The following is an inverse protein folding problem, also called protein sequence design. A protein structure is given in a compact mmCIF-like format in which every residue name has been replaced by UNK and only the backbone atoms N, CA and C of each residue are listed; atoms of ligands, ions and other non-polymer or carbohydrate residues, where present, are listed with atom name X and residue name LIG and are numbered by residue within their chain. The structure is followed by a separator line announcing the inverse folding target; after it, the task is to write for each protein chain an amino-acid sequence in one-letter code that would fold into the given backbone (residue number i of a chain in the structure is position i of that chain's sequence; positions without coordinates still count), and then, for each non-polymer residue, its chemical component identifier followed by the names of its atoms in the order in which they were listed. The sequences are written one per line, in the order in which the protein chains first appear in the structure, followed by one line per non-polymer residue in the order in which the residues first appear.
data_IF_754980191178
#
_entry.id   IF_754980191178
#
_cell.length_a   1.000
_cell.length_b   1.000
_cell.length_c   1.000
_cell.angle_alpha   90.00
_cell.angle_beta   90.00
_cell.angle_gamma   90.00
#
_symmetry.space_group_name_H-M   'P 1'
#
loop_
_entity.id
_entity.type
_entity.pdbx_description
1 polymer ?
#
# COMPACT_ATOMS: atom_id res chain seq x y z
N UNK A 1 24.37 -18.51 -20.73
CA UNK A 1 23.30 -18.89 -20.06
C UNK A 1 23.19 -19.81 -19.31
N UNK A 2 23.20 -18.78 -17.79
CA UNK A 2 22.91 -19.71 -16.44
C UNK A 2 21.25 -19.67 -16.06
N UNK A 3 20.24 -20.80 -16.41
CA UNK A 3 19.15 -20.68 -15.86
C UNK A 3 19.11 -20.70 -14.42
N UNK A 4 18.48 -19.70 -13.45
CA UNK A 4 18.37 -19.98 -12.33
C UNK A 4 17.02 -20.45 -12.26
N UNK A 5 16.70 -21.73 -11.77
CA UNK A 5 15.25 -22.32 -10.96
C UNK A 5 15.03 -21.48 -9.83
N UNK A 6 14.18 -20.76 -9.35
CA UNK A 6 13.82 -20.61 -8.33
C UNK A 6 12.62 -21.31 -7.81
N UNK A 7 13.02 -22.32 -6.88
CA UNK A 7 12.06 -23.51 -6.39
C UNK A 7 11.40 -22.35 -5.08
N UNK A 8 10.22 -22.29 -5.48
CA UNK A 8 9.62 -21.86 -4.38
C UNK A 8 8.78 -23.14 -3.18
N UNK A 9 9.57 -23.48 -2.34
CA UNK A 9 9.30 -24.03 -0.89
C UNK A 9 8.09 -23.65 -0.34
N UNK A 10 6.54 -24.71 -0.89
CA UNK A 10 5.36 -24.61 -0.30
C UNK A 10 5.72 -24.93 1.72
N UNK A 11 5.60 -24.22 2.48
CA UNK A 11 5.53 -24.48 4.00
C UNK A 11 4.33 -24.69 4.02
N UNK A 12 3.41 -26.01 4.57
CA UNK A 12 2.70 -26.34 4.85
C UNK A 12 2.80 -26.12 6.26
N UNK A 13 1.99 -25.69 6.88
CA UNK A 13 1.86 -25.25 8.10
C UNK A 13 0.90 -25.82 8.96
N UNK A 14 1.15 -26.96 9.33
CA UNK A 14 -0.01 -27.99 10.24
C UNK A 14 -0.73 -27.06 11.64
N UNK A 15 -1.94 -26.41 11.46
CA UNK A 15 -1.98 -26.10 12.88
C UNK A 15 -2.92 -26.82 13.76
N UNK A 16 -2.36 -27.09 14.94
CA UNK A 16 -2.99 -28.25 15.75
C UNK A 16 -3.88 -27.41 16.44
N UNK A 17 -5.39 -27.56 16.73
CA UNK A 17 -5.92 -26.66 17.32
C UNK A 17 -6.18 -26.96 18.93
N UNK A 18 -6.01 -26.12 19.89
CA UNK A 18 -6.49 -26.02 21.04
C UNK A 18 -7.44 -25.11 21.57
N UNK A 19 -8.71 -25.84 22.18
CA UNK A 19 -9.90 -25.32 22.90
C UNK A 19 -9.75 -24.33 23.73
N UNK A 20 -9.78 -23.72 23.72
CA UNK A 20 -10.09 -22.67 24.95
C UNK A 20 -10.87 -21.79 24.91
N UNK A 21 -12.19 -21.81 25.73
CA UNK A 21 -13.55 -20.96 25.67
C UNK A 21 -12.89 -19.68 26.49
N UNK A 22 -12.93 -18.56 26.11
CA UNK A 22 -13.19 -17.11 26.83
C UNK A 22 -14.29 -16.22 26.41
N UNK A 23 -14.60 -15.74 27.77
CA UNK A 23 -15.81 -15.18 28.45
C UNK A 23 -15.94 -14.05 26.68
N UNK A 24 -17.06 -13.47 25.91
CA UNK A 24 -17.18 -12.62 25.65
C UNK A 24 -17.04 -10.94 26.32
N UNK A 25 -15.86 -9.99 25.44
CA UNK A 25 -15.73 -9.11 25.62
C UNK A 25 -16.40 -8.21 24.61
N UNK A 26 -17.62 -7.51 24.81
CA UNK A 26 -17.51 -6.45 23.67
C UNK A 26 -16.52 -6.11 23.09
N UNK A 27 -15.66 -6.07 21.90
CA UNK A 27 -14.76 -5.41 21.19
C UNK A 27 -15.67 -4.96 20.58
N UNK A 28 -15.63 -3.18 20.73
CA UNK A 28 -16.44 -2.04 19.86
C UNK A 28 -14.93 -2.22 18.44
N UNK A 29 -15.76 -2.87 17.39
CA UNK A 29 -14.66 -2.65 16.21
C UNK A 29 -15.11 -1.37 15.49
N UNK A 30 -13.85 -0.67 16.21
CA UNK A 30 -13.45 0.24 15.13
C UNK A 30 -12.90 0.13 13.81
N UNK A 31 -14.34 0.18 13.18
CA UNK A 31 -14.20 0.58 11.30
C UNK A 31 -13.05 1.69 11.14
N UNK A 32 -12.79 0.87 9.70
CA UNK A 32 -11.44 1.72 9.69
C UNK A 32 -12.25 3.46 9.08
N UNK A 33 -13.93 3.09 8.69
CA UNK A 33 -13.97 4.73 7.93
C UNK A 33 -13.90 5.49 9.19
N UNK A 34 -13.63 5.09 10.75
CA UNK A 34 -14.14 6.31 11.23
C UNK A 34 -12.79 6.85 11.75
N UNK A 35 -11.31 6.39 11.33
CA UNK A 35 -10.27 6.47 11.51
C UNK A 35 -10.04 8.21 10.99
N UNK A 36 -9.28 9.08 12.11
CA UNK A 36 -8.67 10.49 11.52
C UNK A 36 -7.49 10.57 10.63
N UNK A 37 -7.19 11.29 9.75
CA UNK A 37 -6.72 11.10 8.90
C UNK A 37 -5.34 11.94 9.39
N UNK A 38 -4.13 11.44 9.34
CA UNK A 38 -3.38 12.15 9.49
C UNK A 38 -3.03 13.87 9.08
N UNK A 39 -2.22 14.92 9.61
CA UNK A 39 -1.69 16.29 9.28
C UNK A 39 -0.52 16.04 8.93
N UNK A 40 -0.24 16.75 7.99
CA UNK A 40 1.00 16.73 7.70
C UNK A 40 1.08 18.56 7.56
N UNK A 41 3.01 18.55 7.64
CA UNK A 41 2.88 20.09 8.39
C UNK A 41 2.63 20.76 6.73
N UNK A 42 2.65 22.13 7.29
CA UNK A 42 2.83 23.03 6.58
C UNK A 42 4.03 23.24 5.05
N UNK A 43 4.15 22.29 4.18
CA UNK A 43 5.26 22.58 3.43
C UNK A 43 5.48 23.32 2.99
N UNK A 44 6.66 24.33 2.51
CA UNK A 44 7.16 25.07 2.09
C UNK A 44 7.84 24.97 0.83
N UNK A 45 7.14 25.36 -0.82
CA UNK A 45 7.69 24.36 -1.76
C UNK A 45 6.64 23.40 -1.90
N UNK A 46 7.18 22.62 -2.73
CA UNK A 46 6.98 21.31 -2.84
C UNK A 46 7.12 20.29 -1.78
N UNK A 47 6.14 19.66 -1.19
CA UNK A 47 5.86 18.11 -0.50
C UNK A 47 6.65 16.56 -0.81
N UNK A 48 7.17 16.45 0.37
CA UNK A 48 8.06 15.44 0.03
C UNK A 48 7.46 14.21 0.79
N UNK A 49 7.71 13.13 0.42
CA UNK A 49 7.18 11.69 0.50
C UNK A 49 7.97 10.93 0.67
N UNK A 50 7.88 9.85 1.52
CA UNK A 50 8.86 8.86 1.69
C UNK A 50 8.22 7.36 1.39
N UNK A 51 8.03 6.27 0.41
CA UNK A 51 7.58 5.18 0.21
C UNK A 51 8.71 3.98 1.11
N UNK A 52 8.03 3.16 2.07
CA UNK A 52 8.87 2.16 2.72
C UNK A 52 8.11 1.05 2.49
N UNK A 53 8.28 0.13 1.33
CA UNK A 53 7.42 -1.21 1.20
C UNK A 53 8.26 -2.07 0.62
N UNK A 54 7.53 -3.06 -0.41
CA UNK A 54 8.12 -3.85 -0.65
C UNK A 54 7.39 -4.53 -2.40
N UNK A 55 7.07 -5.80 -2.48
CA UNK A 55 6.48 -5.70 -4.08
C UNK A 55 4.83 -5.22 -4.09
N UNK A 56 4.44 -5.04 -3.03
CA UNK A 56 3.28 -4.37 -3.18
C UNK A 56 3.38 -2.74 -3.25
N UNK A 57 4.32 -2.18 -2.89
CA UNK A 57 4.49 -1.06 -3.50
C UNK A 57 5.31 -0.68 -4.60
N UNK A 58 6.28 -1.80 -5.29
CA UNK A 58 6.59 -1.99 -6.42
C UNK A 58 7.03 -3.42 -7.29
N UNK A 59 5.92 -3.69 -8.19
CA UNK A 59 6.09 -5.36 -9.11
C UNK A 59 6.04 -4.92 -10.26
N UNK A 60 4.43 -5.51 -10.35
CA UNK A 60 3.89 -4.68 -12.10
C UNK A 60 3.90 -3.24 -12.18
N UNK A 61 3.53 -2.73 -11.54
CA UNK A 61 3.29 -1.25 -11.26
C UNK A 61 4.25 -0.20 -9.75
N UNK A 62 4.42 0.78 -9.80
CA UNK A 62 5.33 1.13 -8.89
C UNK A 62 4.03 2.51 -8.71
N UNK A 63 3.72 2.30 -7.47
CA UNK A 63 2.92 3.15 -6.44
C UNK A 63 3.35 4.26 -6.54
N UNK A 64 4.87 4.37 -6.37
CA UNK A 64 5.14 6.12 -6.06
C UNK A 64 5.44 7.14 -7.82
N UNK A 65 5.77 6.11 -8.85
CA UNK A 65 5.60 6.30 -9.79
C UNK A 65 4.43 6.87 -10.65
N UNK A 66 3.35 6.07 -10.08
CA UNK A 66 2.08 6.69 -10.54
C UNK A 66 1.24 7.64 -9.85
N UNK A 67 1.62 7.54 -8.36
CA UNK A 67 1.27 8.65 -7.26
C UNK A 67 1.76 10.04 -7.97
N UNK A 68 3.19 9.86 -8.16
CA UNK A 68 4.16 11.28 -8.45
C UNK A 68 3.16 11.63 -9.88
N UNK A 69 2.83 10.78 -10.82
CA UNK A 69 2.09 11.18 -12.16
C UNK A 69 0.72 11.86 -11.77
N UNK A 70 0.15 11.19 -10.76
CA UNK A 70 -1.06 11.83 -10.37
C UNK A 70 -1.31 12.80 -10.32
N UNK A 71 -0.24 13.43 -8.69
CA UNK A 71 0.15 14.49 -8.08
C UNK A 71 0.32 15.61 -9.46
N UNK A 72 1.25 15.57 -9.87
CA UNK A 72 1.62 16.40 -11.19
C UNK A 72 0.46 16.99 -11.70
N UNK A 73 -0.55 15.72 -12.71
CA UNK A 73 -1.65 16.31 -12.95
C UNK A 73 -2.36 17.25 -12.11
N UNK A 74 -2.42 17.01 -11.10
CA UNK A 74 -3.43 17.77 -9.76
C UNK A 74 -2.55 19.47 -9.56
N UNK A 75 -1.75 19.90 -10.22
CA UNK A 75 -0.78 20.94 -9.83
C UNK A 75 -0.22 20.44 -8.72
N UNK A 76 -0.22 19.36 -7.81
CA UNK A 76 0.38 19.02 -6.80
C UNK A 76 1.44 18.39 -6.69
N UNK A 77 2.88 18.77 -7.56
CA UNK A 77 4.06 18.11 -7.40
C UNK A 77 4.67 17.79 -6.22
N UNK A 78 5.08 16.46 -5.90
CA UNK A 78 5.89 16.11 -4.75
C UNK A 78 7.39 15.91 -4.87
N UNK A 79 8.48 15.63 -4.46
CA UNK A 79 9.80 15.01 -4.05
C UNK A 79 9.43 13.62 -3.31
N UNK A 80 9.80 12.75 -4.56
CA UNK A 80 9.10 11.10 -4.08
C UNK A 80 10.91 10.62 -3.61
N UNK A 81 10.80 10.37 -2.22
CA UNK A 81 11.81 9.10 -2.03
C UNK A 81 11.59 7.88 -2.03
N UNK A 82 12.05 6.46 -2.21
CA UNK A 82 11.59 5.28 -1.78
C UNK A 82 12.74 4.75 -1.36
N UNK A 83 12.21 3.41 -0.51
CA UNK A 83 13.40 2.42 0.10
C UNK A 83 12.62 0.89 -0.16
N UNK A 84 12.82 0.01 -0.88
CA UNK A 84 12.23 -0.88 -1.66
C UNK A 84 12.78 -1.81 -1.71
N UNK A 85 12.49 -2.83 -1.14
CA UNK A 85 13.18 -4.47 -1.48
C UNK A 85 12.22 -5.91 -1.28
N UNK A 86 12.31 -6.27 -2.08
CA UNK A 86 11.04 -7.70 -2.59
C UNK A 86 10.89 -8.17 -2.07
N UNK A 87 9.65 -8.66 -1.41
CA UNK A 87 9.35 -9.56 -0.40
C UNK A 87 10.51 -9.74 1.39
N UNK A 88 10.26 -8.75 1.69
CA UNK A 88 11.05 -8.44 2.86
C UNK A 88 10.17 -7.61 3.91
N UNK A 89 10.42 -7.79 5.16
CA UNK A 89 9.60 -6.95 6.05
C UNK A 89 10.70 -5.71 6.24
N UNK A 90 10.11 -4.50 6.66
CA UNK A 90 9.99 -3.52 7.22
C UNK A 90 11.72 -3.75 7.56
N UNK A 91 11.92 -4.06 9.19
CA UNK A 91 13.65 -4.43 9.59
C UNK A 91 14.26 -4.53 8.28
N UNK A 92 13.79 -5.80 7.53
CA UNK A 92 14.92 -6.10 6.77
C UNK A 92 15.32 -5.07 5.60
N UNK A 93 14.31 -4.43 5.16
CA UNK A 93 14.31 -3.10 4.22
C UNK A 93 15.49 -2.24 4.91
N UNK A 94 15.08 -1.89 6.05
CA UNK A 94 15.70 -0.84 6.57
C UNK A 94 17.60 -1.37 7.33
N UNK A 95 17.75 -2.62 6.75
CA UNK A 95 19.09 -3.42 7.11
C UNK A 95 19.48 -3.25 6.08
N UNK A 96 19.26 -3.81 5.20
CA UNK A 96 19.76 -3.81 3.75
C UNK A 96 19.70 -2.28 2.92
N UNK A 97 19.23 -1.38 3.31
CA UNK A 97 19.46 -0.03 2.54
C UNK A 97 19.71 0.82 3.76
N UNK A 98 20.29 0.68 5.13
CA UNK A 98 20.67 0.87 6.21
C UNK A 98 21.48 2.68 5.97
N UNK A 99 22.54 2.39 4.99
CA UNK A 99 23.47 3.69 4.50
C UNK A 99 22.31 4.85 4.16
N UNK A 100 21.79 4.18 2.90
CA UNK A 100 20.74 4.95 2.43
C UNK A 100 19.60 5.90 3.25
N UNK A 101 19.73 5.02 3.96
CA UNK A 101 18.04 5.41 4.96
C UNK A 101 18.14 6.26 5.72
N UNK A 102 19.81 6.22 6.47
CA UNK A 102 19.83 7.18 7.40
C UNK A 102 20.47 8.41 6.99
N UNK A 103 21.15 8.24 5.82
CA UNK A 103 21.24 9.52 5.13
C UNK A 103 20.04 10.57 4.84
N UNK A 104 18.90 9.64 4.55
CA UNK A 104 17.52 10.56 4.19
C UNK A 104 16.88 10.71 4.93
N UNK A 105 17.16 10.14 6.35
CA UNK A 105 16.45 10.71 7.34
C UNK A 105 16.94 11.45 8.26
N UNK A 106 18.56 11.72 8.04
CA UNK A 106 19.19 13.14 8.66
C UNK A 106 18.84 13.99 8.10
N UNK A 107 18.27 14.05 6.58
CA UNK A 107 18.11 15.13 5.88
C UNK A 107 17.25 16.20 6.82
N UNK A 108 17.09 17.29 6.66
CA UNK A 108 16.23 18.47 7.56
C UNK A 108 16.28 19.53 6.41
N UNK A 109 15.29 20.43 6.75
CA UNK A 109 14.99 21.73 6.05
C UNK A 109 14.98 22.93 7.26
N UNK A 110 14.53 24.21 6.63
CA UNK A 110 14.72 25.64 7.54
C UNK A 110 13.56 25.44 8.43
N UNK A 111 12.33 24.91 8.17
CA UNK A 111 11.96 24.60 9.14
C UNK A 111 12.00 23.36 10.32
N UNK A 112 12.79 22.34 10.19
CA UNK A 112 13.39 21.46 11.04
C UNK A 112 12.41 20.09 10.94
N UNK A 113 11.51 19.97 9.41
CA UNK A 113 10.75 18.75 9.24
C UNK A 113 11.34 18.52 8.00
N UNK A 114 11.78 17.57 7.82
CA UNK A 114 12.24 16.88 5.87
C UNK A 114 10.82 16.34 4.99
N UNK A 115 10.71 15.54 5.62
CA UNK A 115 9.13 14.39 5.26
C UNK A 115 7.94 15.28 5.56
N UNK A 116 6.97 15.37 4.49
CA UNK A 116 5.69 15.65 5.37
C UNK A 116 5.03 14.69 4.83
N UNK A 117 5.36 13.52 4.46
CA UNK A 117 4.32 12.48 4.14
C UNK A 117 5.22 10.97 4.56
N UNK A 118 5.16 10.42 4.83
CA UNK A 118 5.34 8.80 4.54
C UNK A 118 4.58 7.53 4.54
N UNK A 119 4.90 6.47 3.60
CA UNK A 119 3.71 5.35 3.21
C UNK A 119 4.81 4.27 3.63
N UNK A 120 4.15 3.52 4.77
CA UNK A 120 5.07 2.71 5.73
C UNK A 120 3.59 1.08 5.11
N UNK A 121 4.26 0.48 4.07
CA UNK A 121 3.69 -1.42 3.67
C UNK A 121 4.47 -2.04 4.56
N UNK A 122 4.23 -3.04 5.41
CA UNK A 122 4.88 -4.53 6.02
C UNK A 122 4.62 -5.47 4.60
N UNK A 123 5.81 -6.31 5.40
CA UNK A 123 5.60 -7.61 4.24
C UNK A 123 4.10 -8.46 4.95
N UNK A 124 3.42 -9.11 3.76
CA UNK A 124 2.43 -9.80 4.50
C UNK A 124 2.33 -10.72 5.30
N UNK A 125 3.46 -11.63 5.45
CA UNK A 125 3.36 -12.52 6.78
C UNK A 125 3.41 -12.10 7.99
N UNK A 126 4.03 -11.11 8.12
CA UNK A 126 3.99 -9.94 9.50
C UNK A 126 3.08 -9.12 9.60
N UNK A 127 2.55 -8.66 8.52
CA UNK A 127 1.23 -8.03 9.23
C UNK A 127 -0.17 -8.63 9.13
N UNK A 128 -0.05 -10.16 8.66
CA UNK A 128 -1.12 -10.57 9.16
C UNK A 128 -0.83 -11.65 10.69
N UNK A 129 0.56 -12.22 11.43
CA UNK A 129 0.19 -13.30 11.71
C UNK A 129 1.60 -12.50 12.64
N UNK A 130 2.31 -11.23 13.03
CA UNK A 130 3.10 -11.32 14.17
C UNK A 130 3.00 -9.37 14.22
N UNK A 131 1.80 -9.45 15.10
CA UNK A 131 1.16 -8.21 15.45
C UNK A 131 2.48 -7.40 15.77
N UNK A 132 3.19 -8.02 17.16
CA UNK A 132 3.89 -7.32 17.93
C UNK A 132 5.29 -6.53 16.95
N UNK A 133 5.54 -7.43 16.50
CA UNK A 133 6.68 -7.64 15.07
C UNK A 133 6.39 -6.10 14.22
N UNK A 134 5.28 -6.41 13.87
CA UNK A 134 4.92 -4.96 13.24
C UNK A 134 4.67 -4.09 13.58
N UNK A 135 4.14 -3.69 15.02
CA UNK A 135 4.12 -2.43 15.49
C UNK A 135 5.82 -1.84 16.03
N UNK A 136 6.66 -2.87 16.29
CA UNK A 136 8.14 -3.10 16.87
C UNK A 136 8.83 -2.55 15.41
N UNK A 137 8.44 -2.82 14.12
CA UNK A 137 8.97 -2.36 13.24
C UNK A 137 8.30 -0.87 12.65
N UNK A 138 7.43 -0.94 12.62
CA UNK A 138 6.63 0.62 12.33
C UNK A 138 7.67 1.59 13.31
N UNK A 139 6.92 1.23 14.88
CA UNK A 139 7.54 2.17 15.70
C UNK A 139 9.24 2.38 15.47
N UNK A 140 9.92 1.38 15.14
CA UNK A 140 11.62 1.59 14.62
C UNK A 140 11.73 2.65 13.57
N UNK A 141 10.92 2.79 12.43
CA UNK A 141 11.65 3.29 11.28
C UNK A 141 10.48 4.83 11.57
N UNK A 142 9.43 4.86 12.15
CA UNK A 142 8.96 6.11 12.36
C UNK A 142 9.95 6.76 13.67
N UNK A 143 10.32 6.51 14.80
CA UNK A 143 11.65 6.95 15.60
C UNK A 143 12.18 7.74 15.09
N UNK A 144 13.21 6.84 13.96
CA UNK A 144 14.21 7.29 13.23
C UNK A 144 14.09 8.55 11.90
N UNK A 145 12.52 8.22 11.93
CA UNK A 145 12.51 9.75 10.30
C UNK A 145 11.67 10.81 11.39
N UNK A 146 11.19 10.70 12.92
CA UNK A 146 10.87 11.55 13.71
C UNK A 146 11.79 12.72 14.33
N UNK A 147 12.96 12.16 14.26
CA UNK A 147 14.35 12.81 14.50
C UNK A 147 14.21 14.40 13.94
N UNK A 148 14.27 14.21 12.33
CA UNK A 148 14.69 15.27 11.33
C UNK A 148 13.14 15.53 10.36
N UNK A 149 11.86 15.28 10.85
CA UNK A 149 10.58 15.01 10.78
C UNK A 149 9.75 14.60 11.27
N UNK A 150 9.76 15.80 12.88
CA UNK A 150 8.67 15.17 13.67
C UNK A 150 7.23 15.35 13.72
N UNK A 151 6.62 16.06 12.26
CA UNK A 151 5.43 16.41 11.82
C UNK A 151 4.98 15.55 10.72
N UNK A 152 5.72 14.79 10.26
CA UNK A 152 5.31 13.90 9.33
C UNK A 152 4.35 12.78 9.55
N UNK A 153 3.45 13.42 8.36
CA UNK A 153 1.95 12.39 8.45
C UNK A 153 2.68 10.67 7.75
N UNK A 154 2.13 9.96 8.63
CA UNK A 154 2.39 8.73 7.95
C UNK A 154 0.98 7.84 8.14
N UNK A 155 0.95 6.98 7.21
CA UNK A 155 -0.01 6.23 6.21
C UNK A 155 0.72 4.82 6.37
N UNK A 156 0.03 3.58 6.80
CA UNK A 156 0.17 2.97 7.16
C UNK A 156 -0.84 2.14 5.96
N UNK A 157 -0.22 1.30 5.32
CA UNK A 157 -0.82 0.31 4.25
C UNK A 157 -1.27 -1.14 4.66
N UNK A 158 -2.87 -1.08 4.51
CA UNK A 158 -3.77 -1.89 4.35
C UNK A 158 -2.99 -3.18 3.82
N UNK A 159 -2.61 -4.34 4.01
CA UNK A 159 -2.63 -5.75 3.26
C UNK A 159 -3.97 -5.97 2.42
N UNK A 160 -3.55 -6.38 1.37
CA UNK A 160 -4.40 -7.30 0.59
C UNK A 160 -4.61 -8.59 1.37
N UNK A 161 -5.64 -8.88 1.13
CA UNK A 161 -6.22 -10.74 1.06
C UNK A 161 -6.54 -11.29 -0.57
N UNK A 162 -5.72 -12.57 -0.88
CA UNK A 162 -6.39 -13.63 -1.39
C UNK A 162 -8.05 -13.40 -1.90
N UNK A 163 -8.32 -13.54 -3.11
CA UNK A 163 -10.15 -13.34 -3.53
C UNK A 163 -10.32 -14.57 -4.01
N UNK A 164 -11.53 -14.67 -4.10
CA UNK A 164 -12.80 -14.32 -3.24
C UNK A 164 -12.44 -13.70 -1.77
N UNK A 165 -13.12 -12.90 -0.84
CA UNK A 165 -12.72 -12.74 0.39
C UNK A 165 -14.64 -13.48 0.75
N UNK A 166 -15.42 -13.85 -0.35
CA UNK A 166 -16.17 -14.55 -0.07
C UNK A 166 -16.44 -15.86 0.80
N UNK A 167 -14.58 -16.27 0.56
CA UNK A 167 -14.28 -17.66 1.21
C UNK A 167 -13.69 -17.63 2.56
N UNK A 168 -14.49 -18.79 3.45
CA UNK A 168 -14.21 -17.92 5.06
C UNK A 168 -12.73 -17.81 5.27
N UNK A 169 -11.41 -18.80 4.47
CA UNK A 169 -10.44 -18.61 4.72
C UNK A 169 -9.84 -16.87 4.40
N UNK A 170 -10.23 -16.61 3.33
CA UNK A 170 -9.64 -15.15 2.65
C UNK A 170 -10.57 -14.51 3.53
N UNK A 171 -11.64 -14.26 3.91
CA UNK A 171 -12.16 -13.53 4.74
C UNK A 171 -11.62 -13.51 6.43
N UNK A 172 -10.97 -14.71 6.82
CA UNK A 172 -10.36 -14.43 8.13
C UNK A 172 -9.13 -13.66 8.16
N UNK A 173 -8.29 -14.34 6.64
CA UNK A 173 -7.29 -13.02 6.64
C UNK A 173 -7.46 -11.91 6.26
N UNK A 174 -8.16 -11.55 5.44
CA UNK A 174 -8.60 -10.02 5.11
C UNK A 174 -8.44 -9.32 6.65
N UNK A 175 -9.83 -10.14 7.14
CA UNK A 175 -10.27 -9.26 8.85
C UNK A 175 -9.26 -8.91 9.65
N UNK A 176 -8.13 -10.13 9.26
CA UNK A 176 -6.94 -10.60 10.58
C UNK A 176 -5.57 -8.95 10.15
N UNK A 177 -5.70 -8.74 8.66
CA UNK A 177 -4.88 -7.85 8.11
C UNK A 177 -5.00 -6.55 8.30
N UNK A 178 -6.40 -6.58 8.47
CA UNK A 178 -7.04 -5.28 8.38
C UNK A 178 -6.76 -4.36 9.93
N UNK A 179 -7.20 -5.90 10.83
CA UNK A 179 -7.65 -5.15 12.38
C UNK A 179 -6.17 -5.30 13.19
N UNK A 180 -4.84 -5.54 12.55
CA UNK A 180 -3.26 -5.46 12.20
C UNK A 180 -3.24 -4.03 12.06
N UNK A 181 -3.44 -4.03 11.13
CA UNK A 181 -2.74 -2.44 10.56
C UNK A 181 -3.48 -1.61 11.16
N UNK A 182 -5.08 -1.55 11.58
CA UNK A 182 -5.67 -0.38 12.37
C UNK A 182 -5.02 -0.36 14.23
N UNK A 183 -4.48 -1.66 14.28
CA UNK A 183 -4.27 -1.63 15.92
C UNK A 183 -2.27 -0.62 15.84
N UNK A 184 -1.66 -1.11 14.41
CA UNK A 184 -0.87 0.01 14.22
C UNK A 184 -0.65 1.46 14.20
N UNK A 185 -1.80 1.63 13.26
CA UNK A 185 -2.14 3.28 13.08
C UNK A 185 -3.17 3.52 14.79
N UNK A 186 -3.44 3.09 15.16
CA UNK A 186 -3.67 3.67 17.20
C UNK A 186 -2.12 3.64 17.60
N UNK A 187 -1.40 2.83 17.89
CA UNK A 187 -0.47 3.07 18.32
C UNK A 187 1.00 3.80 17.60
N UNK A 188 0.56 4.40 16.37
CA UNK A 188 1.57 5.30 15.61
C UNK A 188 0.75 6.75 15.48
N UNK A 189 1.87 7.88 16.11
CA UNK A 189 1.54 9.05 16.30
C UNK A 189 1.37 9.28 14.86
N UNK A 190 0.15 10.18 14.87
CA UNK A 190 -0.14 11.30 13.53
C UNK A 190 -0.16 10.01 12.36
N UNK A 191 -0.78 9.38 12.28
CA UNK A 191 -0.86 7.87 11.44
C UNK A 191 -1.91 7.80 10.82
N UNK A 192 -2.22 7.40 9.64
CA UNK A 192 -3.92 7.41 8.98
C UNK A 192 -3.65 5.57 8.43
N UNK A 193 -4.48 4.66 7.92
CA UNK A 193 -4.72 4.11 7.58
C UNK A 193 -4.70 4.10 6.00
N UNK A 194 -3.99 3.41 5.05
CA UNK A 194 -4.20 3.96 3.45
C UNK A 194 -5.04 2.49 3.13
N UNK A 195 -6.49 2.61 2.65
CA UNK A 195 -7.10 1.32 2.61
C UNK A 195 -7.00 0.65 1.04
N UNK A 196 -5.95 0.59 0.94
CA UNK A 196 -5.93 -0.69 -0.06
C UNK A 196 -6.89 -2.02 -0.70
N UNK A 197 -6.43 -2.82 0.34
CA UNK A 197 -7.28 -3.93 0.88
C UNK A 197 -8.86 -3.83 0.44
N UNK A 198 -9.25 -2.86 1.23
CA UNK A 198 -10.55 -2.31 0.94
C UNK A 198 -11.11 -2.43 -0.68
N UNK A 199 -10.04 -1.18 -1.15
CA UNK A 199 -10.23 -0.43 -2.33
C UNK A 199 -10.23 -1.69 -3.35
N UNK A 200 -9.13 -2.67 -3.29
CA UNK A 200 -9.51 -3.98 -4.06
C UNK A 200 -9.97 -5.01 -4.10
N UNK A 201 -10.77 -5.17 -2.46
CA UNK A 201 -12.05 -5.93 -2.79
C UNK A 201 -13.05 -5.36 -3.22
N UNK A 202 -13.23 -3.60 -3.20
CA UNK A 202 -14.53 -3.51 -3.92
C UNK A 202 -14.46 -3.60 -5.43
N UNK A 203 -13.09 -3.19 -5.63
CA UNK A 203 -13.14 -3.65 -7.27
C UNK A 203 -13.49 -4.96 -7.53
N UNK A 204 -13.07 -5.85 -6.95
CA UNK A 204 -13.50 -7.32 -7.23
C UNK A 204 -14.39 -7.43 -7.10
N UNK A 205 -15.49 -7.15 -6.52
CA UNK A 205 -16.96 -7.28 -6.27
C UNK A 205 -17.77 -6.44 -7.25
N UNK A 206 -16.96 -5.91 -7.91
CA UNK A 206 -17.76 -5.19 -8.94
C UNK A 206 -18.24 -3.47 -8.37
N UNK A 207 -17.86 -3.08 -7.03
CA UNK A 207 -18.37 -1.73 -7.01
C UNK A 207 -18.27 -0.74 -8.24
N UNK A 208 -19.43 0.21 -8.50
CA UNK A 208 -18.99 1.32 -9.39
C UNK A 208 -19.19 0.46 -10.40
N UNK A 209 -20.07 -0.54 -11.06
CA UNK A 209 -20.25 -1.66 -12.17
C UNK A 209 -18.82 -1.75 -12.46
N UNK A 210 -17.47 -1.63 -12.11
CA UNK A 210 -16.10 -1.90 -12.56
C UNK A 210 -15.98 -3.90 -12.57
N UNK A 211 -15.32 -4.21 -13.42
CA UNK A 211 -15.36 -5.11 -13.96
C UNK A 211 -13.68 -6.32 -14.45
N UNK A 212 -13.05 -6.82 -13.05
CA UNK A 212 -11.82 -6.91 -12.75
C UNK A 212 -11.64 -8.33 -14.08
N UNK A 213 -12.68 -9.00 -14.82
CA UNK A 213 -12.37 -9.83 -15.55
C UNK A 213 -12.68 -9.10 -17.05
N UNK A 214 -11.95 -8.87 -18.01
CA UNK A 214 -12.03 -8.66 -19.49
C UNK A 214 -11.40 -9.53 -20.30
N UNK A 215 -12.69 -9.83 -21.18
CA UNK A 215 -11.89 -10.70 -22.45
C UNK A 215 -11.89 -12.34 -21.55
N UNK A 216 -11.98 -13.17 -20.67
CA UNK A 216 -11.16 -14.01 -19.64
C UNK A 216 -10.19 -13.61 -19.06
N UNK A 217 -9.37 -12.25 -18.90
CA UNK A 217 -8.11 -12.40 -18.34
C UNK A 217 -8.26 -11.04 -17.33
N UNK A 218 -7.87 -11.31 -15.97
CA UNK A 218 -7.90 -10.34 -15.09
C UNK A 218 -6.97 -9.05 -15.13
N UNK A 219 -7.37 -7.84 -15.02
CA UNK A 219 -6.73 -6.89 -15.11
C UNK A 219 -6.38 -6.17 -13.57
N UNK A 220 -7.07 -6.63 -12.55
CA UNK A 220 -6.81 -6.22 -11.68
C UNK A 220 -5.51 -6.51 -10.68
N UNK A 221 -5.30 -7.86 -10.79
CA UNK A 221 -4.26 -8.38 -9.90
C UNK A 221 -3.29 -9.83 -10.88
N UNK A 222 -2.03 -9.94 -10.71
CA UNK A 222 -1.60 -11.14 -11.23
C UNK A 222 -2.20 -12.42 -10.74
N UNK A 223 -2.60 -13.03 -11.21
CA UNK A 223 -3.23 -14.53 -10.78
C UNK A 223 -3.78 -14.73 -9.63
N UNK A 224 -4.56 -15.82 -9.90
CA UNK A 224 -5.59 -16.16 -8.70
C UNK A 224 -5.40 -16.15 -7.50
N UNK A 225 -4.56 -16.32 -6.56
CA UNK A 225 -3.80 -16.57 -5.81
C UNK A 225 -2.76 -15.49 -5.59
N UNK A 226 -2.43 -14.67 -6.23
CA UNK A 226 -1.43 -13.47 -5.66
C UNK A 226 -2.20 -12.10 -5.24
N UNK A 227 -1.43 -11.27 -4.37
CA UNK A 227 -1.75 -10.00 -3.91
C UNK A 227 -0.90 -8.89 -4.39
N UNK A 228 -0.25 -9.71 -5.73
CA UNK A 228 0.23 -8.18 -6.71
C UNK A 228 -0.75 -8.46 -7.49
N UNK A 229 -0.65 -6.35 -7.80
CA UNK A 229 -1.61 -5.34 -8.79
C UNK A 229 -1.02 -5.83 -10.12
N UNK A 230 -1.66 -5.66 -11.43
CA UNK A 230 -1.99 -5.22 -12.12
C UNK A 230 -2.31 -3.75 -13.23
N UNK A 231 -2.21 -3.61 -13.71
CA UNK A 231 -2.34 -2.58 -14.09
C UNK A 231 -3.47 -1.54 -14.09
N UNK A 232 -4.87 -1.96 -13.93
CA UNK A 232 -5.73 -1.57 -13.09
C UNK A 232 -6.25 -1.38 -11.74
N UNK A 233 -5.42 -2.37 -10.96
CA UNK A 233 -4.99 -2.36 -9.49
C UNK A 233 -3.93 -1.18 -9.18
N UNK A 234 -3.13 -1.15 -9.88
CA UNK A 234 -1.85 0.10 -9.43
C UNK A 234 -2.60 1.39 -9.78
N UNK A 235 -3.35 1.19 -10.55
CA UNK A 235 -4.37 2.43 -11.18
C UNK A 235 -4.96 3.17 -9.74
N UNK A 236 -5.80 2.06 -9.32
CA UNK A 236 -6.83 2.31 -8.36
C UNK A 236 -6.14 2.54 -6.86
N UNK A 237 -4.46 1.82 -6.79
CA UNK A 237 -3.49 2.26 -5.44
C UNK A 237 -3.29 3.72 -6.00
N UNK A 238 -2.77 4.06 -6.84
CA UNK A 238 -2.55 5.40 -6.99
C UNK A 238 -3.55 6.47 -6.62
N UNK A 239 -4.69 6.49 -7.37
CA UNK A 239 -5.46 6.79 -7.06
C UNK A 239 -6.26 7.32 -6.12
N UNK A 240 -5.92 6.05 -5.34
CA UNK A 240 -6.72 6.22 -3.60
C UNK A 240 -5.68 6.39 -2.93
N UNK A 241 -4.13 6.56 -2.77
CA UNK A 241 -3.10 7.64 -2.58
C UNK A 241 -3.54 9.15 -3.22
N UNK A 242 -3.72 9.18 -3.60
CA UNK A 242 -3.63 11.06 -4.27
C UNK A 242 -5.42 11.15 -3.03
N UNK A 243 -6.51 10.82 -3.21
CA UNK A 243 -7.50 10.54 -2.49
C UNK A 243 -7.49 10.49 -0.83
N UNK A 244 -6.40 9.90 -0.78
CA UNK A 244 -6.05 10.05 1.08
C UNK A 244 -5.76 10.89 1.47
N UNK A 245 -4.57 11.03 0.82
CA UNK A 245 -3.31 12.15 1.01
C UNK A 245 -3.95 13.76 1.06
N UNK A 246 -4.59 13.77 -0.16
CA UNK A 246 -5.10 15.44 -0.11
C UNK A 246 -6.89 15.30 0.09
N UNK A 247 -7.88 14.06 0.46
CA UNK A 247 -8.76 13.94 0.34
C UNK A 247 -9.86 15.17 -0.38
N UNK A 248 -9.32 14.67 -1.79
CA UNK A 248 -9.56 15.66 -2.89
C UNK A 248 -9.50 13.75 -4.35
N UNK A 249 -10.93 13.62 -4.83
CA UNK A 249 -10.89 12.88 -6.19
C UNK A 249 -10.19 13.83 -7.25
N UNK A 250 -8.62 12.56 -7.32
CA UNK A 250 -8.05 12.80 -8.84
C UNK A 250 -8.55 13.38 -9.66
N UNK A 251 -7.39 14.49 -10.32
CA UNK A 251 -7.69 14.12 -12.57
C UNK A 251 -6.67 13.18 -12.74
N UNK A 252 -7.07 12.46 -12.97
CA UNK A 252 -6.01 11.44 -13.73
C UNK A 252 -5.72 11.94 -15.13
N UNK A 253 -4.25 11.56 -15.46
CA UNK A 253 -3.65 12.02 -16.47
C UNK A 253 -4.08 10.89 -17.39
N UNK A 254 -3.71 11.39 -18.55
CA UNK A 254 -4.18 10.55 -19.95
C UNK A 254 -3.59 9.64 -20.24
N UNK A 255 -1.87 10.21 -19.84
CA UNK A 255 -0.85 8.71 -19.81
C UNK A 255 -0.18 8.86 -18.39
N UNK A 256 -0.11 7.36 -17.71
CA UNK A 256 0.59 6.82 -16.74
C UNK A 256 1.36 5.61 -17.43
N UNK A 257 2.76 5.62 -16.04
CA UNK A 257 3.70 4.56 -16.44
C UNK A 257 3.15 3.31 -15.76
N UNK A 258 2.35 2.54 -16.68
CA UNK A 258 2.51 1.40 -16.87
C UNK A 258 2.70 0.10 -17.07
N UNK A 259 2.80 -0.95 -16.95
CA UNK A 259 3.40 -2.45 -17.27
C UNK A 259 2.79 -2.83 -18.78
N UNK A 260 3.54 -2.77 -19.65
CA UNK A 260 3.21 -3.58 -20.62
C UNK A 260 3.14 -4.50 -21.10
N UNK A 261 3.21 -5.43 -19.97
CA UNK A 261 3.10 -7.00 -20.32
C UNK A 261 2.27 -7.45 -18.71
N UNK A 262 2.87 -9.31 -18.55
CA UNK A 262 2.40 -9.72 -17.15
C UNK A 262 3.48 -10.58 -16.68
N UNK A 263 4.44 -10.37 -17.36
CA UNK A 263 6.05 -11.16 -16.92
C UNK A 263 6.91 -10.80 -16.55
N UNK A 264 8.03 -11.60 -16.55
CA UNK A 264 9.59 -11.50 -15.85
C UNK A 264 10.15 -10.46 -16.50
N UNK A 265 10.19 -9.61 -17.63
CA UNK A 265 10.28 -8.86 -18.28
C UNK A 265 9.32 -7.50 -18.86
N UNK A 266 8.47 -6.99 -17.56
CA UNK A 266 8.13 -6.22 -18.20
C UNK A 266 8.27 -4.99 -18.03
N UNK A 267 8.38 -4.23 -19.41
CA UNK A 267 9.14 -2.57 -19.24
C UNK A 267 7.82 -1.93 -18.63
N UNK A 268 7.79 -0.82 -18.03
CA UNK A 268 7.22 0.07 -17.57
C UNK A 268 7.32 1.20 -18.60
N UNK A 269 6.38 1.26 -19.16
CA UNK A 269 5.68 2.65 -20.42
C UNK A 269 5.11 3.56 -20.43
N UNK A 270 5.07 4.61 -20.56
CA UNK A 270 3.75 5.34 -20.70
C UNK A 270 2.72 5.34 -21.68
N UNK A 271 1.82 5.15 -21.31
CA UNK A 271 0.71 4.03 -22.07
C UNK A 271 -0.67 5.36 -21.60
N UNK A 272 -1.63 5.38 -22.59
CA UNK A 272 -3.21 5.94 -22.80
C UNK A 272 -3.83 5.29 -21.86
N UNK A 273 -4.30 5.74 -20.80
CA UNK A 273 -5.01 5.25 -20.03
C UNK A 273 -6.56 4.73 -20.61
N UNK A 274 -7.41 4.47 -21.36
CA UNK A 274 -9.05 5.17 -21.60
C UNK A 274 -8.17 3.66 -22.46
N UNK A 275 -6.91 3.13 -23.14
CA UNK A 275 -6.80 2.10 -23.55
C UNK A 275 -6.00 0.81 -22.64
N UNK A 276 -5.33 1.24 -21.69
CA UNK A 276 -4.60 0.56 -20.44
C UNK A 276 -5.64 -0.06 -19.49
N UNK A 277 -6.40 1.02 -18.81
CA UNK A 277 -7.43 0.76 -17.89
C UNK A 277 -8.72 0.28 -18.09
N UNK A 278 -9.53 -1.19 -18.09
CA UNK A 278 -10.39 -1.20 -17.84
C UNK A 278 -11.47 -0.17 -17.36
N UNK A 279 -11.63 -0.08 -16.57
CA UNK A 279 -13.07 1.36 -16.51
C UNK A 279 -12.42 2.20 -15.56
N UNK A 280 -11.74 3.45 -16.15
CA UNK A 280 -11.18 4.34 -15.34
C UNK A 280 -12.00 5.13 -14.22
N UNK A 281 -12.99 5.08 -14.72
CA UNK A 281 -13.76 5.76 -13.40
C UNK A 281 -14.63 4.89 -12.31
N UNK A 282 -14.87 3.84 -12.86
CA UNK A 282 -15.33 3.03 -12.27
C UNK A 282 -14.19 3.20 -10.73
N UNK A 283 -13.02 2.76 -10.63
CA UNK A 283 -11.76 2.64 -10.19
C UNK A 283 -11.43 4.28 -9.23
N UNK A 284 -11.66 5.23 -10.13
CA UNK A 284 -11.59 6.85 -9.43
C UNK A 284 -12.80 6.70 -8.07
N UNK A 285 -14.04 6.36 -8.53
CA UNK A 285 -14.89 6.53 -7.46
C UNK A 285 -14.64 5.12 -6.41
N UNK A 286 -14.47 4.38 -6.65
CA UNK A 286 -14.07 3.15 -5.68
C UNK A 286 -12.58 3.59 -5.00
N UNK A 287 -11.47 4.50 -5.24
CA UNK A 287 -10.58 4.96 -4.89
C UNK A 287 -10.95 6.26 -4.17
N UNK A 288 -11.73 7.07 -3.97
CA UNK A 288 -12.12 8.46 -3.36
C UNK A 288 -13.41 7.52 -2.10
N UNK A 289 -14.29 6.72 -2.76
CA UNK A 289 -14.90 5.92 -1.17
C UNK A 289 -14.32 5.25 -0.33
N UNK A 290 -13.00 4.91 -0.56
CA UNK A 290 -12.50 4.34 0.63
C UNK A 290 -11.10 5.26 1.09
N UNK A 291 -10.97 6.83 0.96
CA UNK A 291 -10.23 7.38 0.80
C UNK A 291 -10.43 7.79 2.91
#
# INVERSE_FOLDING_TARGET
MRKHFLVFGIVAILFSACNNKTTSTENSTVTSEKMAHPKAPKAEGSPRILFIGNSHTEFFVSAPVLFGEICKANNQPMIIDQLVTMGVSIEKIYADHKKEAEQNFAKTDKDGNYYDYVVIQESTPVALAELDKYQANVKMITDKIRKNSPDAAFYIYEGMSPLPITDSEYKDYFDEIRKNAIAVVETTKNSGLLRVGDAVNDAYNGKNDYKYLVANKDNLRFGENTLHLLNDGGYLQGALLFATIFDKKPIMPKELTLCTGTGDNDDMKKQDVGKAISNPKALEEIAFSNR
#
